data_IF_391230069587
#
_entry.id   IF_391230069587
#
_cell.length_a   1.000
_cell.length_b   1.000
_cell.length_c   1.000
_cell.angle_alpha   90.00
_cell.angle_beta   90.00
_cell.angle_gamma   90.00
#
_symmetry.space_group_name_H-M   'P 1'
#
loop_
_entity.id
_entity.type
_entity.pdbx_description
1 polymer ?
#
# COMPACT_ATOMS: atom_id res chain seq x y z
N UNK A 1 16.47 -12.49 22.13
CA UNK A 1 15.90 -12.03 23.59
C UNK A 1 14.11 -12.82 23.06
N UNK A 2 13.98 -11.60 22.43
CA UNK A 2 12.09 -11.88 22.47
C UNK A 2 11.81 -12.92 21.76
N UNK A 3 12.32 -12.89 20.26
CA UNK A 3 12.08 -14.19 19.44
C UNK A 3 12.59 -15.57 20.31
N UNK A 4 14.06 -15.87 21.07
CA UNK A 4 14.52 -16.77 22.09
C UNK A 4 12.72 -17.68 22.94
N UNK A 5 11.79 -16.63 23.21
CA UNK A 5 11.06 -16.35 24.62
C UNK A 5 9.62 -16.86 23.58
N UNK A 6 9.53 -16.49 22.56
CA UNK A 6 8.43 -16.92 21.57
C UNK A 6 8.62 -18.47 20.75
N UNK A 7 10.24 -19.02 20.80
CA UNK A 7 10.27 -19.96 20.59
C UNK A 7 10.00 -21.23 21.92
N UNK A 8 10.50 -20.62 23.11
CA UNK A 8 10.57 -21.65 23.69
C UNK A 8 9.50 -21.88 24.40
N UNK A 9 8.23 -20.97 24.01
CA UNK A 9 6.80 -21.62 24.26
C UNK A 9 6.49 -22.83 24.18
N UNK A 10 7.30 -23.91 22.63
CA UNK A 10 6.51 -25.00 22.29
C UNK A 10 5.42 -25.32 21.90
N UNK A 11 4.16 -23.89 21.36
CA UNK A 11 3.07 -24.13 20.48
C UNK A 11 3.17 -22.33 20.60
N UNK A 12 2.57 -22.81 18.67
CA UNK A 12 2.25 -21.22 17.91
C UNK A 12 1.58 -20.64 17.93
N UNK A 13 -0.17 -21.48 18.49
CA UNK A 13 -1.56 -21.57 18.34
C UNK A 13 -1.87 -21.01 19.12
N UNK A 14 -2.34 -19.76 19.77
CA UNK A 14 -2.94 -18.67 19.94
C UNK A 14 -4.67 -18.92 20.01
N UNK A 15 -5.41 -18.66 20.67
CA UNK A 15 -7.04 -18.58 20.72
C UNK A 15 -7.70 -17.67 19.94
N UNK A 16 -6.87 -16.57 20.19
CA UNK A 16 -7.33 -15.62 19.81
C UNK A 16 -6.30 -14.18 19.53
N UNK A 17 -6.01 -13.26 18.65
CA UNK A 17 -5.56 -11.91 18.89
C UNK A 17 -5.16 -11.39 19.86
N UNK A 18 -5.90 -11.14 20.87
CA UNK A 18 -6.02 -10.46 22.29
C UNK A 18 -4.54 -11.56 23.16
N UNK A 19 -5.04 -12.98 23.16
CA UNK A 19 -4.37 -13.77 23.81
C UNK A 19 -2.79 -14.04 23.63
N UNK A 20 -2.65 -13.47 21.71
CA UNK A 20 -1.67 -13.69 21.39
C UNK A 20 -0.68 -11.90 22.03
N UNK A 21 -1.53 -11.01 22.17
CA UNK A 21 -1.14 -9.76 21.78
C UNK A 21 -0.55 -9.64 23.88
N UNK A 22 -1.32 -10.23 24.55
CA UNK A 22 -1.55 -10.25 26.17
C UNK A 22 0.10 -10.95 26.32
N UNK A 23 0.53 -12.24 25.62
CA UNK A 23 1.49 -12.94 25.31
C UNK A 23 2.50 -12.43 25.15
N UNK A 24 2.65 -11.48 24.25
CA UNK A 24 3.69 -10.68 23.67
C UNK A 24 4.32 -9.61 25.20
N UNK A 25 2.64 -8.86 25.72
CA UNK A 25 3.39 -8.12 26.45
C UNK A 25 3.96 -8.40 27.72
N UNK A 26 3.50 -9.37 28.45
CA UNK A 26 3.74 -10.31 28.97
C UNK A 26 5.62 -10.61 28.82
N UNK A 27 6.02 -10.78 27.43
CA UNK A 27 7.25 -10.60 27.70
C UNK A 27 8.21 -9.22 27.31
N UNK A 28 7.42 -8.42 26.97
CA UNK A 28 8.18 -7.61 26.95
C UNK A 28 8.27 -6.80 28.43
N UNK A 29 7.28 -7.18 28.93
CA UNK A 29 7.39 -6.89 30.77
C UNK A 29 8.61 -7.10 31.45
N UNK A 30 8.52 -8.46 31.34
CA UNK A 30 9.69 -9.07 31.49
C UNK A 30 10.87 -8.62 31.26
N UNK A 31 10.99 -8.41 30.19
CA UNK A 31 12.49 -8.06 29.22
C UNK A 31 12.39 -6.64 29.76
N UNK A 32 11.87 -5.68 29.98
CA UNK A 32 11.70 -4.67 30.74
C UNK A 32 12.07 -4.38 32.08
N UNK A 33 11.75 -5.22 33.06
CA UNK A 33 12.35 -5.79 34.41
C UNK A 33 13.05 -5.57 34.39
N UNK A 34 14.10 -6.37 33.48
CA UNK A 34 15.46 -6.78 33.33
C UNK A 34 16.61 -6.04 32.80
N UNK A 35 16.03 -4.69 32.71
CA UNK A 35 16.86 -4.03 31.65
C UNK A 35 16.54 -2.22 32.52
N UNK A 36 15.87 -2.74 33.96
CA UNK A 36 15.14 -1.25 35.05
C UNK A 36 16.46 -0.98 35.44
N UNK A 37 17.04 -1.61 35.82
CA UNK A 37 18.56 -0.59 36.74
C UNK A 37 18.85 -0.04 35.99
N UNK A 38 19.43 -0.59 34.57
CA UNK A 38 20.56 0.03 33.64
C UNK A 38 19.14 1.50 33.02
N UNK A 39 17.88 1.16 32.60
CA UNK A 39 17.39 2.36 32.45
C UNK A 39 17.70 3.33 34.05
N UNK A 40 17.41 2.93 34.68
CA UNK A 40 17.17 4.03 35.71
C UNK A 40 18.18 4.67 35.93
N UNK A 41 19.82 4.26 35.94
CA UNK A 41 21.13 5.01 35.45
C UNK A 41 21.07 5.86 34.50
N UNK A 42 20.59 5.53 32.81
CA UNK A 42 20.50 5.68 31.72
C UNK A 42 19.66 7.64 31.91
N UNK A 43 18.59 7.15 32.31
CA UNK A 43 17.16 8.10 32.76
C UNK A 43 17.86 9.28 32.84
N UNK A 44 18.19 9.76 33.93
CA UNK A 44 19.52 11.33 33.61
C UNK A 44 20.05 12.03 32.94
N UNK A 45 20.49 10.94 32.09
CA UNK A 45 21.20 11.46 30.98
C UNK A 45 20.63 11.64 29.84
N UNK A 46 19.52 11.06 29.99
CA UNK A 46 18.74 11.43 28.78
C UNK A 46 18.25 13.08 28.48
N UNK A 47 18.02 13.50 27.37
CA UNK A 47 17.91 15.04 27.01
C UNK A 47 16.17 14.77 27.12
N UNK A 48 15.47 16.18 27.30
CA UNK A 48 14.09 16.43 27.30
C UNK A 48 13.74 15.90 25.53
N UNK A 49 12.97 15.45 25.31
CA UNK A 49 12.69 15.37 23.65
C UNK A 49 12.65 16.80 23.06
N UNK A 50 12.93 16.70 21.53
CA UNK A 50 12.91 18.24 21.05
C UNK A 50 11.43 18.04 20.88
N UNK A 51 11.01 20.14 20.93
CA UNK A 51 9.48 20.36 20.81
C UNK A 51 9.10 20.13 18.73
N UNK A 52 9.95 19.87 17.93
CA UNK A 52 9.27 19.02 16.51
C UNK A 52 9.95 18.02 16.59
N UNK A 53 8.73 16.99 16.64
CA UNK A 53 8.59 15.95 16.02
C UNK A 53 9.68 15.55 15.04
N UNK A 54 10.47 14.28 14.77
CA UNK A 54 10.98 13.91 13.30
C UNK A 54 9.83 13.40 12.42
N UNK A 55 9.98 13.94 11.11
CA UNK A 55 9.45 13.69 10.20
C UNK A 55 9.28 11.30 10.22
N UNK A 56 8.17 11.23 10.50
CA UNK A 56 7.75 10.00 10.32
C UNK A 56 8.01 9.26 8.84
N UNK A 57 7.74 9.74 7.83
CA UNK A 57 7.77 9.65 6.85
C UNK A 57 9.31 9.69 5.68
N UNK A 58 9.17 9.09 4.46
CA UNK A 58 10.54 9.19 3.51
C UNK A 58 9.60 9.52 2.86
N UNK A 59 10.63 11.34 1.95
CA UNK A 59 9.90 11.73 1.04
C UNK A 59 10.95 10.96 -0.65
N UNK A 60 9.50 10.70 -1.67
CA UNK A 60 10.02 10.45 -2.86
C UNK A 60 8.93 11.28 -3.98
N UNK A 61 10.06 11.47 -5.73
CA UNK A 61 9.55 12.18 -6.27
C UNK A 61 9.13 11.00 -7.46
N UNK A 62 7.75 11.26 -8.07
CA UNK A 62 7.43 10.35 -8.53
C UNK A 62 6.65 11.54 -10.22
N UNK A 63 6.78 10.63 -11.37
CA UNK A 63 6.43 11.06 -12.64
C UNK A 63 5.05 10.24 -12.76
N UNK A 64 4.18 10.36 -13.11
CA UNK A 64 2.74 9.60 -13.38
C UNK A 64 2.51 9.11 -14.65
N UNK A 65 2.80 8.28 -14.83
CA UNK A 65 2.82 7.58 -16.59
C UNK A 65 1.77 7.90 -17.22
N UNK A 66 1.58 7.56 -18.63
CA UNK A 66 0.71 7.64 -19.63
C UNK A 66 -0.81 6.42 -18.88
N UNK A 67 -0.01 5.62 -18.19
CA UNK A 67 -0.99 4.96 -17.63
C UNK A 67 -1.99 5.24 -16.14
N UNK A 68 -1.67 6.59 -15.97
CA UNK A 68 -2.68 6.87 -14.60
C UNK A 68 -1.85 6.11 -13.76
N UNK A 69 -0.38 5.68 -13.72
CA UNK A 69 0.52 4.66 -12.30
C UNK A 69 1.69 5.67 -12.48
N UNK A 70 2.33 4.87 -10.90
CA UNK A 70 3.38 5.15 -10.62
C UNK A 70 4.28 3.82 -9.65
N UNK A 71 5.41 3.59 -9.97
CA UNK A 71 5.98 2.56 -8.93
C UNK A 71 6.71 3.42 -8.24
N UNK A 72 6.56 2.74 -6.65
CA UNK A 72 7.38 2.92 -5.59
C UNK A 72 8.01 2.00 -5.07
N UNK A 73 8.63 1.60 -4.45
CA UNK A 73 9.20 0.25 -3.73
C UNK A 73 8.88 -1.01 -4.25
N UNK A 74 8.67 -1.34 -5.70
CA UNK A 74 8.52 -2.43 -6.46
C UNK A 74 6.90 -2.38 -6.39
N UNK A 75 5.62 -1.34 -5.98
CA UNK A 75 4.85 -1.33 -6.08
C UNK A 75 4.28 -0.85 -6.84
N UNK A 76 3.35 -1.29 -7.78
CA UNK A 76 2.62 0.10 -8.78
C UNK A 76 1.31 0.76 -8.12
N UNK A 77 1.25 1.92 -8.17
CA UNK A 77 -0.19 2.85 -7.96
C UNK A 77 -0.75 3.56 -8.61
N UNK A 78 -2.36 3.43 -8.85
CA UNK A 78 -2.73 4.22 -9.68
C UNK A 78 -3.53 5.56 -8.87
N UNK A 79 -3.24 6.71 -9.68
CA UNK A 79 -3.76 8.10 -9.29
C UNK A 79 -4.83 8.53 -10.25
N UNK A 80 -5.63 9.55 -9.86
CA UNK A 80 -6.85 10.11 -11.31
C UNK A 80 -5.75 10.80 -12.45
N UNK A 81 -6.90 9.96 -13.59
CA UNK A 81 -5.73 10.26 -14.80
C UNK A 81 -5.22 11.80 -14.84
N UNK A 82 -6.27 12.78 -14.39
CA UNK A 82 -5.78 14.17 -14.93
C UNK A 82 -4.31 14.31 -14.59
N UNK A 83 -3.36 13.77 -13.61
CA UNK A 83 -2.21 13.90 -13.28
C UNK A 83 -0.88 12.92 -14.08
N UNK A 84 -1.78 12.55 -14.95
CA UNK A 84 -0.18 11.83 -16.03
C UNK A 84 0.20 13.42 -16.34
N UNK A 85 1.56 12.81 -16.80
CA UNK A 85 2.68 13.25 -17.28
C UNK A 85 3.41 14.33 -16.26
N UNK A 86 2.47 14.47 -15.22
CA UNK A 86 2.64 15.48 -13.99
C UNK A 86 3.60 14.84 -13.33
N UNK A 87 4.56 15.59 -12.06
CA UNK A 87 5.50 15.19 -11.03
C UNK A 87 5.13 15.81 -9.92
N UNK A 88 4.80 14.26 -8.94
CA UNK A 88 4.07 14.08 -7.54
C UNK A 88 4.95 14.01 -6.25
N UNK A 89 4.98 14.58 -5.06
CA UNK A 89 5.48 14.19 -4.22
C UNK A 89 4.77 13.36 -3.39
N UNK A 90 5.93 12.55 -2.83
CA UNK A 90 5.25 11.47 -2.21
C UNK A 90 5.77 11.36 -0.62
N UNK A 91 4.70 11.93 0.31
CA UNK A 91 5.30 11.32 1.64
C UNK A 91 4.72 9.60 2.02
N UNK A 92 5.58 8.48 2.62
CA UNK A 92 6.25 7.09 2.41
C UNK A 92 5.53 6.88 3.79
N UNK A 93 4.66 6.78 4.31
CA UNK A 93 4.55 6.04 6.11
C UNK A 93 4.76 4.72 6.03
N UNK A 94 4.74 4.20 7.06
CA UNK A 94 4.56 2.65 7.24
C UNK A 94 3.07 2.22 6.94
N UNK A 95 1.73 2.65 6.96
CA UNK A 95 0.43 2.42 7.00
C UNK A 95 0.15 3.08 4.96
N UNK A 96 0.38 4.26 5.24
CA UNK A 96 0.21 5.13 3.76
C UNK A 96 0.86 5.75 3.11
N UNK A 97 0.05 6.17 1.66
CA UNK A 97 1.24 7.09 0.81
C UNK A 97 0.40 8.40 0.86
N UNK A 98 0.62 9.39 1.07
CA UNK A 98 0.56 10.56 0.68
C UNK A 98 0.62 11.52 -0.31
N UNK A 99 0.13 11.58 -1.32
CA UNK A 99 0.45 12.17 -2.58
C UNK A 99 0.06 13.96 -2.39
N UNK A 100 1.05 14.56 -3.31
CA UNK A 100 1.04 16.07 -3.17
C UNK A 100 1.28 16.53 -4.71
N UNK A 101 0.57 17.89 -5.32
CA UNK A 101 1.13 18.08 -6.48
C UNK A 101 1.34 19.86 -5.71
N UNK A 102 2.57 20.03 -5.77
CA UNK A 102 3.14 21.07 -5.01
C UNK A 102 2.73 21.10 -3.75
N UNK A 103 2.02 22.40 -2.76
CA UNK A 103 1.57 22.06 -1.51
C UNK A 103 0.48 21.47 -1.04
N UNK A 104 -0.36 21.22 -2.30
CA UNK A 104 -1.89 20.36 -1.74
C UNK A 104 -1.47 18.96 -1.64
N UNK A 105 -2.45 18.43 -0.99
CA UNK A 105 -2.23 17.34 -0.72
C UNK A 105 -3.64 16.60 -1.72
N UNK A 106 -3.09 15.37 -2.65
CA UNK A 106 -4.53 15.24 -3.39
C UNK A 106 -4.71 13.63 -3.39
N UNK A 107 -4.22 12.74 -2.82
CA UNK A 107 -4.71 12.01 -2.26
C UNK A 107 -3.74 10.96 -1.49
N UNK A 108 -4.49 10.54 -0.63
CA UNK A 108 -3.96 8.99 0.56
C UNK A 108 -4.53 8.09 0.03
N UNK A 109 -3.70 7.21 -0.44
CA UNK A 109 -3.61 5.34 -0.37
C UNK A 109 -3.23 4.52 0.73
N UNK A 110 -3.32 3.58 0.81
CA UNK A 110 -3.24 2.73 1.48
C UNK A 110 -1.45 1.94 1.34
N UNK A 111 -0.75 2.04 2.17
CA UNK A 111 0.81 1.54 1.84
C UNK A 111 0.42 -0.63 1.15
N UNK A 112 0.91 -0.51 0.04
CA UNK A 112 1.11 -2.04 -0.10
C UNK A 112 2.76 -2.65 0.11
N UNK A 113 3.13 -3.66 0.50
CA UNK A 113 4.13 -3.93 0.42
C UNK A 113 4.34 -5.16 -0.42
N UNK A 114 5.34 -4.82 -0.96
CA UNK A 114 6.06 -6.19 -2.52
C UNK A 114 6.76 -7.16 -1.93
N UNK A 115 6.46 -8.35 -2.00
CA UNK A 115 7.17 -9.63 -1.48
C UNK A 115 8.56 -9.72 -2.00
N UNK A 116 9.37 -10.20 -1.51
CA UNK A 116 10.77 -10.77 -2.00
C UNK A 116 10.90 -11.18 -3.82
N UNK A 117 9.45 -12.19 -3.77
CA UNK A 117 9.70 -12.67 -5.34
C UNK A 117 8.43 -11.76 -5.99
N UNK A 118 7.53 -10.92 -5.33
CA UNK A 118 6.36 -10.73 -6.57
C UNK A 118 6.59 -9.17 -6.48
N UNK A 119 5.73 -8.14 -6.92
CA UNK A 119 5.85 -6.74 -7.24
C UNK A 119 4.33 -6.85 -6.98
N UNK A 120 4.19 -5.64 -5.69
CA UNK A 120 2.41 -5.27 -5.45
C UNK A 120 2.13 -4.46 -6.27
N UNK A 121 0.46 -4.82 -6.26
CA UNK A 121 -0.41 -3.19 -6.95
C UNK A 121 -1.47 -3.20 -6.09
N UNK A 122 -1.76 -1.70 -5.82
CA UNK A 122 -2.67 -1.16 -5.79
C UNK A 122 -3.40 -0.13 -6.58
N UNK A 123 -4.27 -0.82 -6.99
CA UNK A 123 -5.19 0.09 -8.59
C UNK A 123 -6.50 -0.07 -8.12
N UNK A 124 -6.88 1.01 -8.45
CA UNK A 124 -8.27 1.38 -8.13
C UNK A 124 -9.05 1.93 -9.65
N UNK A 125 -9.46 1.41 -10.14
CA UNK A 125 -10.23 1.40 -11.58
C UNK A 125 -10.68 3.15 -11.75
N UNK A 126 -10.91 3.90 -10.13
CA UNK A 126 -12.17 5.07 -10.48
C UNK A 126 -10.85 5.86 -11.08
N UNK A 127 -10.30 5.71 -10.74
CA UNK A 127 -9.06 6.64 -11.46
C UNK A 127 -8.51 6.35 -13.07
N UNK A 128 -9.08 5.90 -13.65
CA UNK A 128 -8.09 5.28 -15.03
C UNK A 128 -9.67 5.46 -15.61
N UNK A 129 -11.18 5.13 -15.11
CA UNK A 129 -12.54 4.93 -15.94
C UNK A 129 -12.96 6.07 -16.83
N UNK A 130 -12.60 7.25 -16.56
CA UNK A 130 -13.20 8.53 -17.50
C UNK A 130 -12.14 8.29 -18.29
N UNK A 131 -10.93 8.31 -18.10
CA UNK A 131 -9.80 8.11 -19.94
C UNK A 131 -10.33 7.09 -20.55
N UNK A 132 -10.60 5.72 -19.78
CA UNK A 132 -11.16 4.80 -20.28
C UNK A 132 -12.59 5.21 -21.44
N UNK A 133 -13.21 5.74 -20.67
CA UNK A 133 -14.75 5.95 -21.50
C UNK A 133 -14.32 6.71 -22.72
N UNK A 134 -13.57 7.31 -22.78
CA UNK A 134 -13.33 8.82 -24.05
C UNK A 134 -12.29 7.32 -24.82
N UNK A 135 -11.68 6.54 -24.77
CA UNK A 135 -10.92 5.53 -25.46
C UNK A 135 -10.67 4.38 -24.72
N UNK A 136 -12.06 3.79 -24.98
CA UNK A 136 -12.02 2.02 -24.55
C UNK A 136 -11.15 1.13 -25.01
N UNK A 137 -10.28 1.21 -26.09
CA UNK A 137 -9.53 0.18 -26.82
C UNK A 137 -8.39 0.26 -25.90
N UNK A 138 -7.81 1.69 -25.27
CA UNK A 138 -6.79 1.67 -23.95
C UNK A 138 -7.03 0.05 -22.95
N UNK A 139 -8.26 0.14 -23.08
CA UNK A 139 -8.43 -1.34 -21.54
C UNK A 139 -7.84 -2.24 -22.10
N UNK A 140 -7.85 -2.84 -23.52
CA UNK A 140 -7.70 -4.11 -23.43
C UNK A 140 -6.11 -4.45 -23.74
N UNK A 141 -5.33 -3.12 -24.15
CA UNK A 141 -3.76 -3.34 -24.19
C UNK A 141 -2.93 -2.89 -22.66
N UNK A 142 -3.98 -2.64 -21.50
CA UNK A 142 -3.47 -2.36 -20.60
C UNK A 142 -2.85 -3.26 -19.52
N UNK A 143 -1.75 -3.52 -18.84
CA UNK A 143 -0.91 -3.62 -17.96
C UNK A 143 -1.79 -4.16 -16.87
N UNK A 144 -2.60 -3.23 -16.98
CA UNK A 144 -3.52 -3.29 -15.28
C UNK A 144 -4.60 -3.36 -15.47
N UNK A 145 -5.21 -4.07 -17.19
CA UNK A 145 -6.69 -4.57 -17.49
C UNK A 145 -7.30 -5.37 -15.91
N UNK A 146 -6.33 -6.38 -15.92
CA UNK A 146 -7.10 -7.51 -14.86
C UNK A 146 -7.49 -6.75 -13.38
N UNK A 147 -6.57 -5.95 -13.15
CA UNK A 147 -6.48 -5.68 -11.71
C UNK A 147 -7.75 -3.90 -11.53
N UNK A 148 -8.14 -3.56 -13.03
CA UNK A 148 -9.05 -2.93 -13.09
C UNK A 148 -10.32 -3.39 -13.30
N UNK A 149 -10.72 -4.76 -13.31
CA UNK A 149 -12.13 -5.57 -13.00
C UNK A 149 -12.15 -5.83 -11.96
N UNK A 150 -13.36 -4.86 -11.01
CA UNK A 150 -13.53 -4.91 -9.49
C UNK A 150 -13.71 -6.22 -8.70
N UNK A 151 -14.23 -6.84 -9.49
CA UNK A 151 -14.73 -8.36 -8.83
C UNK A 151 -14.64 -9.63 -9.86
N UNK A 152 -14.62 -10.46 -9.27
CA UNK A 152 -14.69 -12.37 -10.25
C UNK A 152 -15.79 -11.69 -11.15
N UNK A 153 -16.64 -11.44 -11.12
CA UNK A 153 -18.28 -10.96 -12.11
C UNK A 153 -17.66 -10.12 -13.44
N UNK A 154 -17.11 -9.41 -12.77
CA UNK A 154 -16.57 -8.47 -14.04
C UNK A 154 -15.29 -9.25 -15.05
N UNK A 155 -14.42 -9.83 -14.29
CA UNK A 155 -13.90 -11.08 -15.52
C UNK A 155 -14.27 -12.11 -15.97
N UNK A 156 -15.21 -12.63 -15.45
CA UNK A 156 -16.21 -13.42 -16.62
C UNK A 156 -16.95 -12.81 -17.53
N UNK A 157 -17.71 -11.36 -17.13
CA UNK A 157 -18.31 -10.50 -17.99
C UNK A 157 -17.55 -10.17 -18.99
N UNK A 158 -15.90 -10.23 -18.55
CA UNK A 158 -15.04 -9.74 -19.87
C UNK A 158 -14.50 -10.92 -20.50
N UNK A 159 -14.15 -11.94 -19.85
CA UNK A 159 -14.47 -13.22 -21.18
C UNK A 159 -15.00 -13.77 -21.78
N UNK A 160 -16.33 -13.30 -21.60
CA UNK A 160 -17.79 -13.60 -22.41
C UNK A 160 -17.87 -12.73 -23.86
N UNK A 161 -17.34 -11.65 -23.38
CA UNK A 161 -17.78 -10.46 -24.36
C UNK A 161 -16.30 -10.49 -25.27
N UNK A 162 -15.16 -10.61 -25.13
CA UNK A 162 -13.70 -10.22 -25.21
C UNK A 162 -14.18 -12.09 -26.30
N UNK A 163 -14.43 -12.39 -26.23
CA UNK A 163 -14.67 -13.72 -26.95
C UNK A 163 -16.06 -13.94 -27.97
N UNK A 164 -16.83 -13.06 -27.47
CA UNK A 164 -18.79 -12.85 -28.34
C UNK A 164 -18.30 -11.53 -29.01
N UNK A 165 -17.96 -10.61 -28.67
CA UNK A 165 -18.01 -9.43 -29.37
C UNK A 165 -16.61 -9.04 -30.37
N UNK A 166 -16.42 -8.44 -31.09
CA UNK A 166 -15.80 -7.67 -31.78
C UNK A 166 -14.95 -6.87 -30.44
N UNK A 167 -13.49 -6.24 -30.97
CA UNK A 167 -12.52 -5.73 -30.02
C UNK A 167 -13.24 -4.46 -29.31
N UNK A 168 -13.29 -4.18 -30.13
CA UNK A 168 -13.70 -2.17 -29.65
C UNK A 168 -14.86 -2.39 -29.26
N UNK A 169 -15.98 -2.83 -29.29
CA UNK A 169 -17.65 -2.96 -28.80
C UNK A 169 -17.30 -4.02 -27.26
N UNK A 170 -16.72 -4.91 -27.13
CA UNK A 170 -16.73 -6.18 -25.71
C UNK A 170 -15.59 -4.47 -25.22
N UNK A 171 -14.44 -3.48 -25.51
CA UNK A 171 -13.90 -2.82 -24.18
C UNK A 171 -14.79 -1.58 -23.94
N UNK A 172 -15.51 -1.55 -25.30
CA UNK A 172 -16.99 -0.27 -24.87
C UNK A 172 -17.95 -0.88 -23.98
N UNK A 173 -18.70 -2.08 -24.12
CA UNK A 173 -19.22 -2.56 -22.58
C UNK A 173 -18.66 -2.52 -21.54
N UNK A 174 -17.10 -2.98 -21.05
CA UNK A 174 -17.18 -3.29 -20.12
C UNK A 174 -16.53 -1.85 -19.23
N UNK A 175 -15.91 -1.00 -20.01
CA UNK A 175 -15.87 0.70 -19.22
C UNK A 175 -17.18 1.11 -18.93
N UNK A 176 -18.21 0.54 -19.42
CA UNK A 176 -19.61 2.06 -19.73
C UNK A 176 -19.84 1.15 -18.10
#
# INVERSE_FOLDING_TARGET
>A
RMTQALLLRGDTDFTSLEAYQAFVDGIVTKINQQCRTRFEQERPLLQTLPKRRTHDYAEHSVLISSSSSFDLKRVTYTVPSRFIGERLYVQLYDERLDLFSGHEQILSLPRVYATTTQRGRSVDYRHVIDSLVKKPGAFRYSQLRDDLLPTPDYHRIWQYVDGTLNPHDACRYIVR
#
